data_IF_625352567686
#
_entry.id   IF_625352567686
#
_cell.length_a   1.000
_cell.length_b   1.000
_cell.length_c   1.000
_cell.angle_alpha   90.00
_cell.angle_beta   90.00
_cell.angle_gamma   90.00
#
_symmetry.space_group_name_H-M   'P 1'
#
loop_
_entity.id
_entity.type
_entity.pdbx_description
1 polymer ?
#
# COMPACT_ATOMS: atom_id res chain seq x y z
N UNK A 1 -10.56 -2.32 11.68
CA UNK A 1 -9.73 -2.65 13.05
C UNK A 1 -8.45 -3.09 12.80
N UNK A 2 -7.32 -2.37 13.42
CA UNK A 2 -6.41 -2.72 13.32
C UNK A 2 -5.80 -3.99 14.34
N UNK A 3 -5.76 -4.83 13.51
CA UNK A 3 -4.92 -6.24 14.49
C UNK A 3 -3.76 -5.90 15.08
N UNK A 4 -3.97 -4.98 16.09
CA UNK A 4 -2.86 -4.78 17.10
C UNK A 4 -2.31 -5.98 17.82
N UNK A 5 -1.12 -6.15 16.53
CA UNK A 5 -0.08 -6.93 18.21
C UNK A 5 0.51 -7.69 16.55
N UNK A 6 -0.14 -8.32 15.30
CA UNK A 6 0.70 -8.74 14.12
C UNK A 6 1.65 -7.83 13.40
N UNK A 7 2.42 -7.27 13.33
CA UNK A 7 3.28 -6.58 12.17
C UNK A 7 3.38 -6.77 11.01
N UNK A 8 3.01 -8.13 10.36
CA UNK A 8 2.87 -8.76 8.92
C UNK A 8 1.10 -8.37 9.15
N UNK A 9 0.56 -8.74 9.60
CA UNK A 9 -0.88 -8.88 9.51
C UNK A 9 -1.30 -7.13 9.40
N UNK A 10 -1.03 -6.67 10.29
CA UNK A 10 -1.16 -4.88 9.60
C UNK A 10 -0.40 -4.38 8.93
N UNK A 11 0.66 -4.92 8.50
CA UNK A 11 1.33 -4.89 6.84
C UNK A 11 0.46 -5.08 5.68
N UNK A 12 -0.55 -5.82 5.70
CA UNK A 12 -1.11 -6.99 4.69
C UNK A 12 -2.57 -5.84 4.92
N UNK A 13 -3.00 -5.37 6.05
CA UNK A 13 -4.12 -4.46 5.89
C UNK A 13 -3.72 -3.01 5.15
N UNK A 14 -2.19 -2.55 5.63
CA UNK A 14 -2.12 -1.23 4.81
C UNK A 14 -1.71 -1.34 3.23
N UNK A 15 -1.10 -2.57 2.82
CA UNK A 15 -1.60 -2.90 0.97
C UNK A 15 -2.50 -2.90 0.34
N UNK A 16 -3.83 -3.55 1.17
CA UNK A 16 -4.98 -3.89 0.98
C UNK A 16 -5.11 -2.26 0.67
N UNK A 17 -5.25 -1.51 1.89
CA UNK A 17 -5.66 0.20 2.00
C UNK A 17 -5.21 0.71 0.55
N UNK A 18 -4.08 0.69 0.12
CA UNK A 18 -3.29 1.15 -0.92
C UNK A 18 -3.38 0.92 -2.25
N UNK A 19 -3.57 -0.32 -1.99
CA UNK A 19 -4.40 -0.68 -3.46
C UNK A 19 -5.93 -0.57 -4.05
N UNK A 20 -6.63 -0.30 -2.96
CA UNK A 20 -8.08 0.22 -2.62
C UNK A 20 -7.67 1.22 -3.55
N UNK A 21 -6.92 2.65 -2.59
CA UNK A 21 -6.96 4.31 -2.66
C UNK A 21 -6.78 4.36 -4.44
N UNK A 22 -5.21 3.29 -4.68
CA UNK A 22 -5.38 3.59 -6.52
C UNK A 22 -5.95 3.00 -7.35
N UNK A 23 -7.08 1.98 -6.87
CA UNK A 23 -8.32 2.09 -7.90
C UNK A 23 -9.22 3.04 -8.02
N UNK A 24 -9.24 3.90 -6.71
CA UNK A 24 -10.48 4.89 -6.15
C UNK A 24 -9.61 6.02 -7.28
N UNK A 25 -8.58 6.38 -6.77
CA UNK A 25 -8.28 7.58 -7.86
C UNK A 25 -8.16 7.44 -9.15
N UNK A 26 -7.80 5.54 -9.94
CA UNK A 26 -8.29 5.26 -11.35
C UNK A 26 -9.49 5.59 -11.82
N UNK A 27 -10.16 5.24 -10.92
CA UNK A 27 -11.76 5.59 -11.08
C UNK A 27 -12.12 6.78 -11.21
N UNK A 28 -11.39 7.93 -10.08
CA UNK A 28 -11.94 9.45 -10.34
C UNK A 28 -11.44 9.80 -11.74
N UNK A 29 -10.39 9.18 -11.81
CA UNK A 29 -9.30 9.97 -13.50
C UNK A 29 -10.18 9.40 -14.69
N UNK A 30 -10.80 8.32 -14.44
CA UNK A 30 -11.65 8.23 -15.30
C UNK A 30 -12.91 8.47 -15.76
N UNK A 31 -13.51 9.34 -14.51
CA UNK A 31 -15.20 10.02 -14.37
C UNK A 31 -14.59 11.51 -14.69
N UNK A 32 -13.55 11.98 -14.33
CA UNK A 32 -13.23 13.13 -14.52
C UNK A 32 -12.57 14.47 -15.76
N UNK A 33 -13.39 15.15 -16.44
CA UNK A 33 -12.85 16.04 -17.18
C UNK A 33 -12.17 17.47 -16.62
N UNK A 34 -11.82 17.57 -15.46
CA UNK A 34 -10.99 18.48 -14.92
C UNK A 34 -9.48 18.13 -14.73
N UNK A 35 -8.62 18.95 -15.71
CA UNK A 35 -7.40 18.52 -16.14
C UNK A 35 -6.56 18.84 -14.61
N UNK A 36 -6.92 19.61 -14.03
CA UNK A 36 -6.21 20.02 -12.74
C UNK A 36 -6.34 19.26 -11.55
N UNK A 37 -7.76 18.41 -11.52
CA UNK A 37 -7.93 17.44 -10.69
C UNK A 37 -7.12 16.21 -10.52
N UNK A 38 -7.11 16.37 -12.40
CA UNK A 38 -6.91 14.54 -13.19
C UNK A 38 -5.13 14.56 -12.30
N UNK A 39 -4.18 15.89 -12.85
CA UNK A 39 -2.53 16.03 -12.31
C UNK A 39 -2.78 15.54 -11.10
N UNK A 40 -3.36 16.11 -9.87
CA UNK A 40 -3.54 15.62 -8.49
C UNK A 40 -3.54 14.32 -8.27
N UNK A 41 -4.56 13.59 -9.04
CA UNK A 41 -4.91 12.16 -8.76
C UNK A 41 -4.07 11.35 -9.08
N UNK A 42 -3.31 11.68 -10.65
CA UNK A 42 -2.25 10.86 -11.22
C UNK A 42 -0.90 10.72 -10.09
N UNK A 43 -0.54 11.66 -9.19
CA UNK A 43 0.41 11.85 -8.42
C UNK A 43 0.06 11.24 -7.30
N UNK A 44 -1.40 11.19 -6.67
CA UNK A 44 -1.51 10.58 -5.80
C UNK A 44 -1.71 9.11 -5.79
N UNK A 45 -2.36 8.92 -7.13
CA UNK A 45 -2.27 7.12 -7.76
C UNK A 45 -1.01 6.53 -7.83
N UNK A 46 0.56 7.15 -7.89
CA UNK A 46 1.44 6.71 -8.47
C UNK A 46 2.46 6.75 -6.71
N UNK A 47 1.80 7.85 -6.04
CA UNK A 47 2.28 7.40 -4.77
C UNK A 47 1.73 5.92 -3.66
N UNK A 48 0.13 5.42 -4.02
CA UNK A 48 -0.10 4.28 -3.48
C UNK A 48 0.32 3.32 -4.16
N UNK A 49 0.99 3.12 -5.17
CA UNK A 49 1.74 1.86 -5.58
C UNK A 49 3.05 2.30 -5.24
N UNK A 50 3.85 3.15 -4.85
CA UNK A 50 5.15 3.50 -4.25
C UNK A 50 4.63 2.89 -2.51
N UNK A 51 3.64 3.52 -2.01
CA UNK A 51 3.36 2.72 -0.54
C UNK A 51 3.16 1.21 -0.41
N UNK A 52 2.47 0.81 -1.47
CA UNK A 52 2.08 -0.59 -1.92
C UNK A 52 3.68 -1.96 -1.75
N UNK A 53 4.42 -1.35 -2.84
CA UNK A 53 6.02 -1.43 -2.88
C UNK A 53 6.47 -1.49 -1.47
N UNK A 54 6.51 -0.41 -0.99
CA UNK A 54 7.45 -0.21 0.26
C UNK A 54 6.86 -1.28 1.50
N UNK A 55 5.66 -1.70 1.78
CA UNK A 55 5.15 -2.07 3.16
C UNK A 55 5.17 -3.66 2.31
N UNK A 56 5.14 -4.45 1.09
CA UNK A 56 5.68 -5.34 0.47
C UNK A 56 7.37 -5.88 1.14
N UNK A 57 8.06 -4.64 0.55
CA UNK A 57 9.71 -4.67 0.76
C UNK A 57 9.46 -5.06 2.14
N UNK A 58 9.02 -4.02 3.04
CA UNK A 58 8.54 -4.44 5.00
C UNK A 58 8.21 -6.00 5.09
N UNK A 59 7.16 -6.36 4.63
CA UNK A 59 6.78 -7.77 4.83
C UNK A 59 7.70 -9.13 4.66
N UNK A 60 8.59 -8.88 3.58
CA UNK A 60 9.59 -9.46 3.49
C UNK A 60 10.65 -9.55 4.41
N UNK A 61 11.10 -8.19 4.67
CA UNK A 61 12.63 -8.13 5.95
C UNK A 61 11.84 -8.62 7.40
N UNK A 62 10.41 -8.51 7.25
CA UNK A 62 9.94 -9.14 8.83
C UNK A 62 10.15 -11.09 8.46
N UNK A 63 9.88 -11.07 7.55
CA UNK A 63 9.54 -12.68 7.39
C UNK A 63 11.14 -13.20 7.71
N UNK A 64 12.07 -12.38 6.88
CA UNK A 64 13.51 -12.68 6.87
C UNK A 64 14.03 -13.04 8.56
N UNK A 65 13.84 -12.03 9.14
CA UNK A 65 14.51 -11.77 10.61
C UNK A 65 13.36 -12.87 11.52
N UNK A 66 12.51 -13.13 11.35
CA UNK A 66 11.34 -13.86 11.88
C UNK A 66 12.22 -15.57 11.58
N UNK A 67 12.41 -15.98 10.26
CA UNK A 67 13.10 -16.74 9.84
C UNK A 67 14.38 -17.34 10.79
N UNK A 68 15.24 -16.04 10.39
CA UNK A 68 16.75 -16.29 11.48
C UNK A 68 16.54 -16.01 13.19
N UNK A 69 14.99 -15.96 13.12
CA UNK A 69 15.13 -16.01 14.91
C UNK A 69 14.89 -17.13 15.17
N UNK A 70 14.16 -18.23 14.41
CA UNK A 70 13.98 -19.69 14.68
C UNK A 70 15.28 -20.61 14.44
N UNK A 71 16.46 -20.12 14.04
CA UNK A 71 17.63 -20.67 13.68
C UNK A 71 19.02 -21.14 15.22
N UNK A 72 18.36 -20.30 15.79
CA UNK A 72 18.69 -19.98 17.40
C UNK A 72 18.09 -20.61 18.50
#
# INVERSE_FOLDING_TARGET
MQAKGDPIADLYEDIAAEEKARATYQWLIDVTDDVDLQDSLKFLREREIVHSLRFREAVEILKDDREAQKVF
#
